data_IF_624413762931
#
_entry.id   IF_624413762931
#
_cell.length_a   1.000
_cell.length_b   1.000
_cell.length_c   1.000
_cell.angle_alpha   90.00
_cell.angle_beta   90.00
_cell.angle_gamma   90.00
#
_symmetry.space_group_name_H-M   'P 1'
#
loop_
_entity.id
_entity.type
_entity.pdbx_description
1 polymer ?
#
# COMPACT_ATOMS: atom_id res chain seq x y z
N UNK A 1 0.39 17.71 -14.20
CA UNK A 1 1.59 17.35 -15.29
C UNK A 1 2.51 16.77 -14.65
N UNK A 2 2.92 16.74 -13.69
CA UNK A 2 3.92 15.64 -12.58
C UNK A 2 2.79 14.67 -12.74
N UNK A 3 2.03 14.35 -12.25
CA UNK A 3 1.21 13.09 -11.62
C UNK A 3 0.81 12.14 -13.11
N UNK A 4 0.92 12.40 -13.94
CA UNK A 4 0.30 11.77 -15.14
C UNK A 4 1.64 11.48 -15.56
N UNK A 5 2.62 12.26 -15.52
CA UNK A 5 4.19 11.77 -16.09
C UNK A 5 4.40 10.63 -15.06
N UNK A 6 4.34 10.62 -14.00
CA UNK A 6 4.53 9.37 -12.82
C UNK A 6 3.84 8.38 -13.74
N UNK A 7 2.52 8.52 -13.49
CA UNK A 7 1.62 7.60 -14.35
C UNK A 7 2.02 6.62 -15.52
N UNK A 8 2.27 7.44 -16.29
CA UNK A 8 2.63 6.90 -17.99
C UNK A 8 4.62 6.18 -17.77
N UNK A 9 5.18 6.25 -16.62
CA UNK A 9 6.30 5.89 -16.63
C UNK A 9 6.50 4.34 -15.67
N UNK A 10 5.63 4.52 -14.43
CA UNK A 10 6.20 3.58 -13.64
C UNK A 10 4.98 2.33 -13.02
N UNK A 11 4.75 1.46 -14.15
CA UNK A 11 4.41 0.26 -13.88
C UNK A 11 4.54 -0.34 -12.87
N UNK A 12 3.51 -0.69 -11.55
CA UNK A 12 3.79 -1.04 -10.42
C UNK A 12 2.99 -2.25 -10.58
N UNK A 13 3.80 -3.36 -9.79
CA UNK A 13 3.41 -4.72 -9.82
C UNK A 13 3.07 -5.47 -8.29
N UNK A 14 1.98 -6.42 -8.27
CA UNK A 14 2.14 -6.79 -6.74
C UNK A 14 3.97 -7.10 -5.85
N UNK A 15 3.54 -6.66 -4.48
CA UNK A 15 5.08 -6.76 -4.01
C UNK A 15 6.11 -5.76 -4.15
N UNK A 16 5.20 -4.74 -5.17
CA UNK A 16 5.90 -3.02 -5.31
C UNK A 16 5.93 -2.64 -4.43
N UNK A 17 6.47 -1.72 -3.05
CA UNK A 17 5.95 -0.33 -2.55
C UNK A 17 4.85 0.72 -3.14
N UNK A 18 4.40 1.17 -2.05
CA UNK A 18 3.52 2.24 -2.81
C UNK A 18 4.00 3.36 -3.70
N UNK A 19 4.30 4.14 -4.20
CA UNK A 19 4.26 5.54 -4.88
C UNK A 19 5.02 6.33 -3.64
N UNK A 20 6.14 7.06 -3.83
CA UNK A 20 6.47 8.14 -3.08
C UNK A 20 6.50 9.10 -3.65
N UNK A 21 5.83 10.41 -3.52
CA UNK A 21 6.19 11.87 -3.81
C UNK A 21 7.48 12.10 -2.64
N UNK A 22 8.65 12.97 -3.29
CA UNK A 22 9.14 13.67 -3.05
C UNK A 22 8.97 14.58 -2.77
N UNK A 23 9.07 15.35 -1.68
CA UNK A 23 8.44 17.00 -1.60
C UNK A 23 9.87 17.52 -0.57
N UNK A 24 10.42 18.66 -1.34
CA UNK A 24 12.00 19.45 -0.46
C UNK A 24 11.43 20.79 -0.86
N UNK A 25 12.04 21.79 -0.13
CA UNK A 25 11.84 23.11 -0.28
C UNK A 25 12.38 23.97 -1.76
N UNK A 26 11.26 24.11 -2.01
CA UNK A 26 11.50 25.02 -3.42
C UNK A 26 12.19 26.21 -2.90
N UNK A 27 13.09 26.94 -4.11
CA UNK A 27 13.61 28.26 -3.93
C UNK A 27 12.80 29.47 -3.81
N UNK A 28 11.67 29.16 -4.33
CA UNK A 28 10.38 30.30 -4.34
C UNK A 28 9.05 29.46 -4.67
N UNK A 29 8.33 29.49 -3.31
CA UNK A 29 6.99 29.19 -3.55
C UNK A 29 5.72 29.90 -2.50
N UNK A 30 4.48 29.85 -2.87
CA UNK A 30 3.20 30.04 -1.93
C UNK A 30 3.33 29.07 -1.62
N UNK A 31 3.04 28.95 -0.26
CA UNK A 31 3.11 27.26 -0.01
C UNK A 31 1.37 26.85 0.26
N UNK A 32 0.18 27.78 -0.25
CA UNK A 32 -0.87 27.23 -0.20
C UNK A 32 -1.19 26.54 -2.10
N UNK A 33 -0.51 27.27 -2.70
CA UNK A 33 -0.13 26.76 -3.95
C UNK A 33 0.78 24.94 -3.90
N UNK A 34 1.79 25.31 -3.35
CA UNK A 34 2.31 23.95 -2.75
C UNK A 34 1.33 23.24 -2.45
N UNK A 35 0.82 23.01 -1.73
CA UNK A 35 0.07 22.26 -0.85
C UNK A 35 -0.90 21.62 -1.80
N UNK A 36 -1.21 22.84 -2.42
CA UNK A 36 -2.80 22.20 -3.60
C UNK A 36 -2.19 21.42 -4.72
N UNK A 37 -1.03 21.45 -5.04
CA UNK A 37 -0.31 20.88 -6.17
C UNK A 37 0.03 19.18 -5.54
N UNK A 38 0.79 19.36 -4.60
CA UNK A 38 1.00 17.92 -3.81
C UNK A 38 -0.18 17.28 -3.30
N UNK A 39 -1.27 18.02 -3.18
CA UNK A 39 -2.96 17.02 -2.81
C UNK A 39 -3.27 16.68 -3.74
N UNK A 40 -2.82 17.48 -5.34
CA UNK A 40 -3.81 17.01 -6.59
C UNK A 40 -3.08 15.84 -7.01
N UNK A 41 -1.74 16.09 -6.57
CA UNK A 41 -0.51 14.90 -7.19
C UNK A 41 -1.34 13.21 -6.02
N UNK A 42 -0.79 13.45 -5.31
CA UNK A 42 -1.35 12.34 -4.40
C UNK A 42 -2.52 11.49 -4.47
N UNK A 43 -3.87 12.64 -4.99
CA UNK A 43 -5.35 12.07 -4.81
C UNK A 43 -5.22 11.31 -6.64
N UNK A 44 -4.55 12.14 -7.24
CA UNK A 44 -4.55 11.13 -8.52
C UNK A 44 -3.61 10.02 -8.82
N UNK A 45 -2.32 10.06 -8.39
CA UNK A 45 -2.00 8.78 -8.08
C UNK A 45 -2.50 7.45 -7.26
N UNK A 46 -2.96 8.09 -6.02
CA UNK A 46 -3.86 7.29 -5.63
C UNK A 46 -5.10 6.48 -5.94
N UNK A 47 -5.78 7.44 -6.82
CA UNK A 47 -6.48 7.23 -7.68
C UNK A 47 -6.61 6.59 -9.08
N UNK A 48 -5.04 6.49 -9.10
CA UNK A 48 -4.77 5.37 -10.60
C UNK A 48 -4.24 3.82 -9.79
N UNK A 49 -3.69 3.90 -8.84
CA UNK A 49 -3.28 2.68 -8.07
C UNK A 49 -3.76 1.86 -7.38
N UNK A 50 -4.32 2.81 -6.90
CA UNK A 50 -5.49 2.00 -5.38
C UNK A 50 -4.73 1.75 -4.18
N UNK A 51 -3.58 2.41 -4.28
CA UNK A 51 -3.32 2.32 -3.02
C UNK A 51 -2.57 3.82 -2.52
N UNK A 52 -2.42 4.40 -1.41
CA UNK A 52 -2.36 5.28 -0.61
C UNK A 52 -0.82 5.54 -0.65
N UNK A 53 -0.37 6.82 -1.61
CA UNK A 53 0.94 6.88 -1.66
C UNK A 53 1.83 7.66 -0.68
N UNK A 54 3.14 7.45 -0.37
CA UNK A 54 3.89 7.56 0.55
C UNK A 54 4.18 9.36 0.60
N UNK A 55 4.31 10.50 1.24
CA UNK A 55 4.90 11.54 1.29
C UNK A 55 6.36 11.54 1.90
N UNK A 56 7.46 11.57 1.19
CA UNK A 56 8.81 11.89 1.49
C UNK A 56 8.47 13.52 1.41
N UNK A 57 9.76 13.99 2.73
CA UNK A 57 10.06 15.48 2.64
C UNK A 57 10.76 14.91 4.32
N UNK A 58 12.38 16.21 4.19
CA UNK A 58 13.19 16.03 5.22
C UNK A 58 12.58 17.31 6.67
N UNK A 59 12.57 16.47 7.85
CA UNK A 59 12.20 17.28 8.84
C UNK A 59 11.95 18.87 8.62
N UNK A 60 12.65 19.32 8.51
CA UNK A 60 12.07 21.15 8.80
C UNK A 60 11.30 21.39 7.87
N UNK A 61 11.95 20.70 6.21
CA UNK A 61 10.82 21.66 5.66
C UNK A 61 9.12 20.43 5.80
N UNK A 62 9.11 19.77 6.04
CA UNK A 62 7.62 18.99 6.61
C UNK A 62 6.67 19.72 7.79
N UNK A 63 7.83 19.82 9.04
CA UNK A 63 6.79 20.60 10.20
C UNK A 63 6.91 22.04 9.90
N UNK A 64 7.48 22.87 8.82
CA UNK A 64 7.38 24.21 8.87
C UNK A 64 5.61 24.35 7.75
N UNK A 65 6.24 23.17 6.44
CA UNK A 65 4.81 23.52 5.28
C UNK A 65 4.01 22.20 5.51
N UNK A 66 4.30 21.55 5.75
CA UNK A 66 3.27 20.14 5.63
C UNK A 66 2.84 19.62 6.71
N UNK A 67 2.66 19.59 7.83
CA UNK A 67 2.50 19.03 9.22
C UNK A 67 1.11 19.32 9.38
N UNK A 68 0.16 18.60 9.67
CA UNK A 68 -1.24 18.77 9.71
C UNK A 68 -2.12 19.13 8.21
N UNK A 69 -1.59 19.18 7.30
CA UNK A 69 -2.38 18.65 6.06
C UNK A 69 -2.20 17.67 5.39
N UNK A 70 -1.52 17.03 5.21
CA UNK A 70 -1.42 15.73 5.22
C UNK A 70 -1.36 14.39 5.86
N UNK A 71 -1.88 14.57 6.93
CA UNK A 71 -2.17 13.15 7.99
C UNK A 71 -2.16 11.77 7.63
N UNK A 72 -3.04 11.85 6.86
CA UNK A 72 -3.71 11.53 6.32
C UNK A 72 -3.02 10.06 5.41
N UNK A 73 -1.76 10.56 4.96
CA UNK A 73 -0.72 9.79 4.24
C UNK A 73 0.26 9.42 5.00
N UNK A 74 1.09 8.12 4.91
CA UNK A 74 1.95 8.07 5.09
C UNK A 74 3.29 8.47 5.13
N UNK A 75 4.09 8.67 6.50
CA UNK A 75 5.02 9.75 5.85
C UNK A 75 6.38 9.08 5.86
N UNK A 76 7.16 9.27 4.89
CA UNK A 76 8.64 9.05 5.21
C UNK A 76 9.59 9.91 5.48
N UNK A 77 10.41 10.37 6.28
CA UNK A 77 10.63 11.22 6.91
C UNK A 77 12.41 11.15 6.91
N UNK A 78 12.99 12.15 6.21
CA UNK A 78 14.33 12.24 6.19
C UNK A 78 15.06 13.45 7.21
N UNK A 79 15.95 12.67 8.31
CA UNK A 79 16.56 13.38 9.26
C UNK A 79 17.66 12.99 9.78
N UNK A 80 18.66 13.47 9.37
CA UNK A 80 20.10 12.95 9.22
C UNK A 80 20.49 13.55 10.63
N UNK A 81 21.76 12.40 11.05
CA UNK A 81 22.59 12.59 12.24
C UNK A 81 22.01 12.91 13.61
N UNK A 82 20.73 12.32 13.79
CA UNK A 82 20.32 12.74 15.03
C UNK A 82 20.08 10.97 15.40
N UNK A 83 19.96 10.69 16.92
CA UNK A 83 19.79 9.68 17.29
C UNK A 83 18.43 8.66 17.08
N UNK A 84 17.33 9.71 16.91
CA UNK A 84 16.41 9.27 16.41
C UNK A 84 15.48 10.46 15.81
N UNK A 85 14.19 10.68 15.14
CA UNK A 85 13.54 11.81 14.14
C UNK A 85 13.08 11.96 15.84
N UNK A 86 12.71 13.63 15.49
CA UNK A 86 11.71 14.37 16.82
C UNK A 86 10.51 14.14 16.17
N UNK A 87 9.82 14.03 15.28
CA UNK A 87 8.63 13.41 15.24
C UNK A 87 8.08 12.39 16.10
N UNK A 88 6.71 12.36 16.32
CA UNK A 88 5.97 11.41 17.54
C UNK A 88 6.38 9.97 16.57
N UNK A 89 6.63 8.55 16.82
CA UNK A 89 6.97 7.64 16.08
C UNK A 89 5.93 7.35 15.10
N UNK A 90 4.71 7.69 15.90
CA UNK A 90 3.28 7.14 14.97
C UNK A 90 3.35 8.36 13.71
N UNK A 91 3.94 9.53 13.57
CA UNK A 91 3.67 10.07 12.85
C UNK A 91 4.77 9.72 11.44
N UNK A 92 5.19 9.04 11.37
CA UNK A 92 6.62 8.38 10.38
C UNK A 92 6.20 6.75 10.00
N UNK A 93 6.59 6.59 8.77
CA UNK A 93 6.98 4.70 8.61
C UNK A 93 8.20 4.44 8.31
N UNK A 94 8.60 5.46 7.92
CA UNK A 94 9.87 5.14 7.18
C UNK A 94 11.38 6.83 7.68
N UNK A 95 12.56 6.02 8.10
CA UNK A 95 13.11 7.27 8.57
C UNK A 95 14.37 7.09 7.41
N UNK A 96 14.95 8.29 7.00
CA UNK A 96 15.66 8.29 6.00
C UNK A 96 17.00 8.87 7.12
N UNK A 97 17.95 8.09 7.25
CA UNK A 97 18.51 8.49 8.90
C UNK A 97 20.33 8.58 8.24
N UNK A 98 20.65 8.76 6.93
CA UNK A 98 21.50 9.12 6.32
C UNK A 98 21.76 9.28 4.78
N UNK A 99 22.32 10.38 3.90
CA UNK A 99 22.45 10.23 2.95
C UNK A 99 24.48 9.63 2.21
N UNK A 100 24.91 9.55 3.61
CA UNK A 100 25.99 9.29 3.47
C UNK A 100 26.51 7.93 4.28
N UNK A 101 25.33 6.92 4.04
CA UNK A 101 25.98 5.38 4.00
C UNK A 101 26.78 4.73 3.64
N UNK A 102 27.41 3.90 3.37
CA UNK A 102 27.99 2.86 2.96
C UNK A 102 27.53 1.57 2.95
N UNK A 103 27.47 1.18 1.85
CA UNK A 103 27.05 -0.63 1.32
C UNK A 103 27.75 -1.41 0.44
N UNK A 104 27.95 -2.67 1.23
CA UNK A 104 29.15 -3.83 0.10
C UNK A 104 28.13 -3.91 -0.67
N UNK A 105 28.95 -3.26 -2.30
CA UNK A 105 28.20 -3.68 -3.52
C UNK A 105 27.46 -2.86 -4.09
N UNK A 106 27.63 -1.20 -3.35
CA UNK A 106 27.18 0.23 -4.02
C UNK A 106 28.30 0.84 -3.91
N UNK A 107 28.92 1.54 -5.10
CA UNK A 107 29.96 2.79 -5.23
C UNK A 107 29.11 3.84 -4.87
N UNK A 108 30.26 4.67 -4.19
CA UNK A 108 29.93 5.80 -3.36
C UNK A 108 28.84 5.89 -2.09
N UNK A 109 28.41 6.84 -1.61
CA UNK A 109 27.79 7.02 -0.71
C UNK A 109 26.44 6.58 -1.04
N UNK A 110 25.57 6.37 -0.10
CA UNK A 110 24.00 6.01 -0.47
C UNK A 110 23.21 6.31 0.48
N UNK A 111 21.71 6.91 0.26
CA UNK A 111 20.77 6.84 1.38
C UNK A 111 21.01 5.16 2.07
N UNK A 112 20.21 5.55 3.33
CA UNK A 112 19.98 4.66 3.86
C UNK A 112 19.01 4.98 4.98
N UNK A 113 18.14 3.86 4.86
CA UNK A 113 16.48 3.50 5.60
C UNK A 113 15.81 3.15 6.75
N UNK A 114 15.51 3.29 7.28
CA UNK A 114 15.08 2.54 8.36
C UNK A 114 13.22 2.61 8.59
N UNK A 115 12.89 1.46 8.44
CA UNK A 115 11.30 0.86 8.66
C UNK A 115 10.59 0.71 9.94
N UNK A 116 9.66 1.44 10.06
CA UNK A 116 9.55 1.56 11.71
C UNK A 116 8.55 0.05 11.54
N UNK A 117 8.79 -0.76 11.91
CA UNK A 117 8.63 -1.84 12.13
C UNK A 117 9.26 -3.67 11.98
N UNK A 118 8.37 -4.46 12.01
CA UNK A 118 9.28 -6.04 11.59
C UNK A 118 9.02 -6.18 9.94
N UNK A 119 9.68 -6.73 9.74
CA UNK A 119 9.74 -7.41 7.89
C UNK A 119 8.62 -7.71 7.50
N UNK A 120 7.51 -8.69 8.00
CA UNK A 120 6.12 -8.73 7.65
C UNK A 120 5.16 -7.55 8.03
N UNK A 121 5.48 -6.38 8.79
CA UNK A 121 4.96 -5.04 8.73
C UNK A 121 5.67 -4.25 7.36
N UNK A 122 6.70 -4.53 6.72
CA UNK A 122 7.04 -3.89 5.64
C UNK A 122 6.32 -4.66 4.22
N UNK A 123 6.29 -6.08 4.42
CA UNK A 123 5.81 -6.73 3.01
C UNK A 123 4.14 -6.26 3.00
N UNK A 124 3.75 -6.05 3.89
CA UNK A 124 2.36 -5.43 4.33
C UNK A 124 1.94 -4.55 3.73
N UNK A 125 3.37 -3.24 3.86
CA UNK A 125 2.98 -2.10 3.01
C UNK A 125 2.86 -2.36 1.48
N UNK A 126 3.80 -3.75 1.45
CA UNK A 126 3.05 -3.66 -0.35
C UNK A 126 2.24 -3.76 -1.21
N UNK A 127 1.89 -3.46 -2.41
CA UNK A 127 1.33 -3.27 -3.14
C UNK A 127 0.40 -5.03 -3.22
N UNK A 128 -0.76 -5.41 -2.77
CA UNK A 128 -1.09 -6.67 -2.88
C UNK A 128 -1.48 -7.28 -4.23
N UNK A 129 -1.70 -8.49 -4.08
CA UNK A 129 -1.59 -9.61 -5.74
C UNK A 129 -3.24 -8.98 -5.54
N UNK A 130 -3.77 -8.59 -7.19
CA UNK A 130 -5.34 -8.72 -7.36
C UNK A 130 -5.81 -10.01 -6.97
N UNK A 131 -7.06 -9.54 -6.35
CA UNK A 131 -7.57 -11.01 -5.92
C UNK A 131 -7.98 -12.12 -7.37
N UNK A 132 -8.10 -13.31 -7.30
CA UNK A 132 -8.34 -13.82 -7.90
C UNK A 132 -10.06 -13.34 -8.59
N UNK A 133 -10.25 -13.73 -9.84
CA UNK A 133 -11.77 -13.87 -9.95
C UNK A 133 -12.92 -14.37 -9.21
N UNK A 134 -13.54 -14.40 -8.50
CA UNK A 134 -14.56 -15.14 -7.81
C UNK A 134 -15.05 -16.95 -8.96
N UNK A 135 -14.64 -17.42 -8.22
CA UNK A 135 -14.71 -18.81 -9.04
C UNK A 135 -16.35 -19.06 -9.01
N UNK A 136 -16.90 -18.72 -9.97
CA UNK A 136 -18.15 -18.92 -10.43
C UNK A 136 -18.66 -20.23 -9.74
N UNK A 137 -19.96 -20.45 -9.02
CA UNK A 137 -20.24 -21.72 -8.79
C UNK A 137 -20.66 -22.74 -9.92
N UNK A 138 -19.77 -23.71 -9.91
CA UNK A 138 -19.80 -24.61 -11.25
C UNK A 138 -21.01 -25.64 -10.50
N UNK A 139 -22.23 -25.57 -11.67
CA UNK A 139 -23.21 -26.08 -11.85
C UNK A 139 -22.96 -27.39 -12.22
N UNK A 140 -23.40 -28.12 -10.69
CA UNK A 140 -23.38 -29.96 -10.84
C UNK A 140 -24.62 -30.17 -11.51
N UNK A 141 -24.24 -30.36 -13.10
CA UNK A 141 -25.26 -30.95 -13.58
C UNK A 141 -26.05 -32.63 -12.55
N UNK A 142 -27.56 -32.44 -12.64
CA UNK A 142 -28.36 -33.55 -11.63
C UNK A 142 -27.85 -34.41 -12.92
N UNK A 143 -27.52 -35.28 -12.76
CA UNK A 143 -27.86 -36.54 -13.49
C UNK A 143 -29.02 -37.35 -13.11
N UNK A 144 -30.33 -37.21 -13.49
CA UNK A 144 -31.18 -37.94 -13.84
C UNK A 144 -31.11 -39.16 -13.84
N UNK A 145 -30.61 -40.07 -13.25
CA UNK A 145 -30.73 -41.35 -13.10
C UNK A 145 -32.09 -42.03 -13.05
N UNK A 146 -32.71 -42.50 -14.65
CA UNK A 146 -34.58 -42.70 -14.18
C UNK A 146 -34.22 -44.23 -13.98
N UNK A 147 -34.78 -44.34 -11.99
CA UNK A 147 -35.26 -45.66 -11.71
C UNK A 147 -37.04 -45.93 -12.16
N UNK A 148 -36.64 -46.78 -12.83
CA UNK A 148 -37.69 -47.53 -13.11
C UNK A 148 -38.38 -48.30 -11.68
N UNK A 149 -39.22 -48.06 -11.34
CA UNK A 149 -40.02 -48.87 -10.25
C UNK A 149 -40.63 -50.26 -10.58
N UNK A 150 -40.06 -51.16 -9.73
CA UNK A 150 -40.45 -52.74 -9.76
C UNK A 150 -41.36 -52.75 -9.22
N UNK A 151 -42.62 -53.03 -8.85
CA UNK A 151 -43.85 -52.71 -8.11
C UNK A 151 -43.53 -54.30 -6.72
N UNK A 152 -43.14 -54.32 -5.66
CA UNK A 152 -42.98 -55.61 -4.73
C UNK A 152 -44.00 -55.49 -3.39
N UNK A 153 -44.75 -55.79 -2.99
CA UNK A 153 -45.90 -55.30 -2.37
C UNK A 153 -45.36 -56.26 -0.89
N UNK A 154 -45.31 -55.45 0.25
CA UNK A 154 -45.50 -56.10 1.42
C UNK A 154 -44.22 -55.94 2.50
N UNK A 155 -44.33 -54.44 3.10
CA UNK A 155 -44.04 -54.54 4.96
C UNK A 155 -44.32 -53.29 5.73
N UNK A 156 -45.24 -53.40 6.77
CA UNK A 156 -45.45 -52.67 7.23
C UNK A 156 -44.37 -51.69 8.53
N UNK A 157 -44.85 -50.14 8.66
CA UNK A 157 -44.15 -49.31 8.97
C UNK A 157 -43.85 -49.42 10.33
N UNK A 158 -42.67 -49.05 11.19
CA UNK A 158 -42.10 -48.85 12.35
C UNK A 158 -41.89 -47.59 11.94
N UNK A 159 -42.15 -46.93 12.99
CA UNK A 159 -41.23 -45.53 13.76
C UNK A 159 -40.71 -45.67 14.57
N UNK A 160 -39.36 -44.89 14.81
CA UNK A 160 -38.23 -45.02 15.31
C UNK A 160 -37.48 -43.56 15.58
N UNK A 161 -37.94 -42.53 16.26
CA UNK A 161 -37.34 -41.47 16.76
C UNK A 161 -35.80 -41.98 18.28
N UNK A 162 -34.80 -41.39 17.69
CA UNK A 162 -34.39 -40.70 18.58
C UNK A 162 -32.58 -40.40 17.84
#
# INVERSE_FOLDING_TARGET
QQAALFIATVPLRPGDLPPVLDVEPPKFHDVAELRREIRQWLTAVEAHYKVRPILYSNYTFYRHYLAGHFDDYPLWLAHYEVARPALPAERWIIWQHSDEAYVPGIRGTVDFNVFQGSYAALQALQIAAPAPPPVAPTSRKKTVRSSRFSKQPGRTAELVQR
#
